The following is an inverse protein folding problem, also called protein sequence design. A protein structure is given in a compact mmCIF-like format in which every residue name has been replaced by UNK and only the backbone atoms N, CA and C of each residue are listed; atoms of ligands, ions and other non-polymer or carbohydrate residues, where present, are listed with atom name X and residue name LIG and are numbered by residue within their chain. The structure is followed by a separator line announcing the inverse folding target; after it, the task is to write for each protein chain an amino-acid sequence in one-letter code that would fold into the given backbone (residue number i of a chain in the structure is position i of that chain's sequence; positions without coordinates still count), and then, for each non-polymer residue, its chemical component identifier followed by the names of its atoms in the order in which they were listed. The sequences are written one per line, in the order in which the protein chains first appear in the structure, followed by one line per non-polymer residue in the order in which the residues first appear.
data_IF_679336601691
#
_entry.id   IF_679336601691
#
_cell.length_a   1.000
_cell.length_b   1.000
_cell.length_c   1.000
_cell.angle_alpha   90.00
_cell.angle_beta   90.00
_cell.angle_gamma   90.00
#
_symmetry.space_group_name_H-M   'P 1'
#
loop_
_entity.id
_entity.type
_entity.pdbx_description
1 polymer ?
#
# COMPACT_ATOMS: atom_id res chain seq x y z
N UNK A 1 21.07 14.74 -12.55
CA UNK A 1 20.02 14.20 -11.60
C UNK A 1 20.56 12.90 -10.81
N UNK A 2 20.33 13.16 -9.52
CA UNK A 2 20.47 11.86 -9.00
C UNK A 2 19.42 10.78 -8.70
N UNK A 3 19.49 9.57 -8.93
CA UNK A 3 18.18 8.67 -9.71
C UNK A 3 17.44 9.12 -7.98
N UNK A 4 16.50 9.37 -7.76
CA UNK A 4 15.79 9.20 -6.17
C UNK A 4 16.03 7.24 -5.82
N UNK A 5 17.27 7.28 -5.08
CA UNK A 5 17.56 5.92 -4.34
C UNK A 5 15.62 5.77 -3.49
N UNK A 6 14.91 5.16 -4.07
CA UNK A 6 14.08 4.90 -3.11
C UNK A 6 14.27 3.71 -2.23
N UNK A 7 14.91 3.98 -0.97
CA UNK A 7 15.48 3.11 -0.13
C UNK A 7 13.91 2.04 0.19
N UNK A 8 12.91 2.36 0.30
CA UNK A 8 11.69 1.34 0.09
C UNK A 8 11.75 0.13 -0.81
N UNK A 9 12.26 0.19 -1.77
CA UNK A 9 12.34 -0.39 -2.65
C UNK A 9 14.05 -1.99 -2.06
N UNK A 10 14.76 -1.30 -1.13
CA UNK A 10 15.79 -2.00 -0.82
C UNK A 10 15.59 -2.90 0.79
N UNK A 11 14.05 -2.44 1.08
CA UNK A 11 13.87 -3.13 2.69
C UNK A 11 13.16 -4.20 2.47
N UNK A 12 12.90 -5.57 3.73
CA UNK A 12 12.63 -6.84 3.52
C UNK A 12 11.34 -6.85 4.45
N UNK A 13 10.66 -5.85 4.35
CA UNK A 13 9.05 -6.08 4.64
C UNK A 13 8.54 -7.60 4.85
N UNK A 14 8.19 -7.91 6.45
CA UNK A 14 7.37 -9.22 6.69
C UNK A 14 5.93 -8.55 6.54
N UNK A 15 5.31 -9.58 5.46
CA UNK A 15 4.08 -9.01 4.48
C UNK A 15 2.98 -10.18 6.04
N UNK A 16 2.05 -9.71 6.24
CA UNK A 16 0.78 -9.89 6.94
C UNK A 16 -0.02 -9.37 6.63
N UNK A 17 -1.04 -10.50 6.20
CA UNK A 17 -2.88 -10.12 5.17
C UNK A 17 -3.62 -9.75 6.66
N UNK A 18 -3.93 -8.32 6.11
CA UNK A 18 -5.29 -7.81 6.84
C UNK A 18 -6.24 -8.18 6.72
N UNK A 19 -6.85 -8.93 5.45
CA UNK A 19 -8.28 -9.64 5.33
C UNK A 19 -8.69 -8.32 4.78
N UNK A 20 -8.28 -7.23 4.58
CA UNK A 20 -9.24 -5.82 3.54
C UNK A 20 -8.92 -6.27 2.03
N UNK A 21 -9.90 -6.37 1.09
CA UNK A 21 -9.90 -6.57 -0.13
C UNK A 21 -9.17 -5.22 -0.85
N UNK A 22 -9.13 -4.01 -0.53
CA UNK A 22 -8.60 -3.24 -1.65
C UNK A 22 -7.19 -2.97 -0.56
N UNK A 23 -6.65 -2.87 0.92
CA UNK A 23 -5.00 -3.35 1.62
C UNK A 23 -4.90 -4.50 2.18
N UNK A 24 -4.66 -5.36 0.93
CA UNK A 24 -4.47 -6.56 1.25
C UNK A 24 -3.37 -6.85 2.17
N UNK A 25 -2.43 -6.54 2.21
CA UNK A 25 -1.26 -7.03 3.21
C UNK A 25 -1.31 -5.54 3.62
N UNK A 26 0.19 -5.65 4.64
CA UNK A 26 0.76 -4.90 5.80
C UNK A 26 2.22 -5.19 6.18
N UNK A 27 3.25 -4.45 6.67
CA UNK A 27 4.23 -5.14 7.02
C UNK A 27 4.70 -3.84 7.97
N UNK A 28 5.55 -4.25 9.19
CA UNK A 28 6.07 -3.17 9.90
C UNK A 28 7.69 -2.94 9.43
N UNK A 29 8.64 -1.64 9.16
CA UNK A 29 9.47 -1.80 8.58
C UNK A 29 9.93 -0.91 9.64
N UNK A 30 11.32 -1.16 9.87
CA UNK A 30 12.02 0.46 11.07
C UNK A 30 10.66 0.94 11.79
N UNK A 31 9.64 0.44 12.30
CA UNK A 31 8.61 1.05 12.77
C UNK A 31 7.93 1.72 12.55
N UNK A 32 7.77 1.72 11.31
CA UNK A 32 6.63 2.25 10.59
C UNK A 32 5.48 1.04 9.57
N UNK A 33 4.39 1.77 9.75
CA UNK A 33 3.46 0.41 9.20
C UNK A 33 3.38 1.04 7.36
N UNK A 34 3.77 -0.18 6.99
CA UNK A 34 3.85 -0.43 5.33
C UNK A 34 2.81 -0.79 5.23
N UNK A 35 1.49 -0.43 4.31
CA UNK A 35 -0.03 -0.79 3.91
C UNK A 35 0.13 -0.91 2.12
N UNK A 36 -0.07 -1.95 1.69
CA UNK A 36 -0.27 -2.16 0.32
C UNK A 36 -1.39 -1.84 -0.39
N UNK A 37 -1.85 -1.03 -0.88
CA UNK A 37 -3.16 -1.05 -1.77
C UNK A 37 -3.32 -1.74 -3.17
N UNK A 38 -4.19 -2.44 -3.88
CA UNK A 38 -4.38 -3.10 -4.49
C UNK A 38 -5.12 -2.30 -5.54
N UNK A 39 -4.83 -1.63 -6.70
CA UNK A 39 -5.41 -1.10 -7.89
C UNK A 39 -6.20 -1.74 -8.57
N UNK A 40 -6.82 -0.99 -9.49
CA UNK A 40 -7.35 -1.61 -11.11
C UNK A 40 -6.47 -1.65 -11.97
N UNK A 41 -5.33 -2.57 -11.86
CA UNK A 41 -4.51 -3.12 -13.50
C UNK A 41 -5.19 -3.43 -14.33
N UNK A 42 -5.00 -2.67 -15.80
CA UNK A 42 -3.94 -2.29 -16.12
C UNK A 42 -4.06 -0.70 -16.05
N UNK A 43 -5.39 -0.01 -15.55
CA UNK A 43 -5.87 1.61 -15.93
C UNK A 43 -4.39 2.55 -14.44
N UNK A 44 -4.72 1.37 -13.71
CA UNK A 44 -3.58 2.24 -12.89
C UNK A 44 -2.51 0.91 -12.46
N UNK A 45 -1.37 1.49 -12.04
CA UNK A 45 -0.24 0.76 -10.89
C UNK A 45 -0.40 -0.44 -10.31
N UNK A 46 -0.56 -1.73 -10.22
CA UNK A 46 -0.91 -2.47 -10.11
C UNK A 46 -1.27 -2.46 -8.04
N UNK A 47 -0.10 -1.62 -7.43
CA UNK A 47 0.08 -1.41 -6.18
C UNK A 47 0.43 0.22 -5.96
N UNK A 48 -0.08 0.72 -4.58
CA UNK A 48 0.51 1.47 -4.02
C UNK A 48 0.69 1.24 -2.69
N UNK A 49 1.82 1.96 -2.45
CA UNK A 49 2.68 1.87 -1.18
C UNK A 49 2.13 2.96 -0.11
N UNK A 50 1.46 3.04 1.01
CA UNK A 50 1.66 3.78 1.47
C UNK A 50 2.06 3.65 2.93
N UNK A 51 2.75 4.67 3.76
CA UNK A 51 3.83 4.60 4.77
C UNK A 51 3.14 5.58 5.61
N UNK A 52 2.65 4.82 7.54
CA UNK A 52 2.08 5.72 7.91
C UNK A 52 0.77 6.50 7.48
N UNK A 53 0.23 5.92 6.58
CA UNK A 53 -0.63 6.45 5.92
C UNK A 53 -0.55 7.50 4.62
N UNK A 54 0.81 7.29 4.69
CA UNK A 54 0.80 9.07 3.43
C UNK A 54 1.64 7.64 2.18
N UNK A 55 1.20 8.21 0.99
CA UNK A 55 1.78 7.85 -0.34
C UNK A 55 3.01 7.79 -0.37
N UNK A 56 3.81 6.79 -0.69
CA UNK A 56 5.18 6.73 -0.80
C UNK A 56 5.45 6.68 -2.54
N UNK A 57 4.84 5.38 -3.00
CA UNK A 57 5.51 5.13 -4.10
C UNK A 57 4.24 4.17 -5.06
N UNK A 58 4.34 4.12 -6.24
CA UNK A 58 3.12 3.31 -7.09
C UNK A 58 4.22 1.99 -7.66
N UNK A 59 3.81 1.09 -7.66
CA UNK A 59 4.63 -0.17 -8.75
C UNK A 59 3.85 -0.69 -9.10
N UNK A 60 4.13 -1.65 -10.53
CA UNK A 60 3.34 -2.75 -11.14
C UNK A 60 3.86 -4.24 -10.48
N UNK A 61 5.10 -3.83 -10.17
CA UNK A 61 5.97 -5.44 -9.36
C UNK A 61 6.34 -5.01 -8.19
N UNK A 62 6.08 -6.11 -7.07
CA UNK A 62 7.38 -5.58 -6.07
C UNK A 62 8.47 -6.33 -6.03
N UNK A 63 9.57 -5.29 -5.07
CA UNK A 63 10.65 -5.41 -5.74
C UNK A 63 11.12 -6.82 -4.83
N UNK A 64 12.25 -7.82 -5.69
CA UNK A 64 12.52 -8.67 -5.54
C UNK A 64 13.02 -8.94 -3.70
N UNK A 65 13.30 -7.59 -3.17
CA UNK A 65 14.02 -7.78 -1.61
C UNK A 65 12.33 -7.82 -0.86
N UNK A 66 11.10 -7.09 -1.41
CA UNK A 66 10.03 -7.54 -0.52
C UNK A 66 9.66 -9.03 -0.59
N UNK A 67 9.70 -9.53 -1.60
CA UNK A 67 9.48 -11.36 -1.70
C UNK A 67 7.81 -10.92 -1.97
N UNK A 68 7.06 -11.70 -1.94
CA UNK A 68 5.80 -11.81 -2.39
C UNK A 68 4.67 -11.40 -1.33
N UNK A 69 4.32 -9.78 -1.77
CA UNK A 69 3.39 -9.46 -0.78
C UNK A 69 2.24 -9.74 -0.53
N UNK A 70 1.71 -10.55 -1.70
CA UNK A 70 0.34 -11.02 -1.60
C UNK A 70 0.27 -12.91 -1.60
N UNK A 71 1.48 -13.24 -1.10
CA UNK A 71 1.43 -14.90 -0.62
C UNK A 71 0.20 -15.24 0.00
N UNK A 72 0.01 -16.13 -0.59
CA UNK A 72 -1.17 -16.56 0.45
C UNK A 72 -0.92 -17.65 1.77
N UNK A 73 0.27 -17.83 2.00
CA UNK A 73 0.83 -18.07 2.78
C UNK A 73 1.50 -16.99 4.04
N UNK A 74 1.32 -15.82 3.86
CA UNK A 74 1.94 -14.88 4.33
C UNK A 74 0.76 -14.80 5.97
N UNK A 75 1.50 -14.92 6.89
CA UNK A 75 0.64 -15.10 8.47
C UNK A 75 -0.36 -13.95 8.50
N UNK A 76 -1.60 -13.75 9.23
CA UNK A 76 -2.63 -12.53 9.39
C UNK A 76 -1.98 -11.48 10.58
N UNK A 77 -2.11 -10.39 9.98
CA UNK A 77 -1.95 -9.68 11.05
C UNK A 77 -2.88 -9.97 12.06
N UNK A 78 -2.35 -9.44 13.37
CA UNK A 78 -2.87 -9.82 14.73
C UNK A 78 -4.29 -9.03 14.87
N UNK A 79 -5.46 -9.23 15.09
CA UNK A 79 -6.65 -8.43 15.07
C UNK A 79 -6.63 -7.00 15.67
N UNK A 80 -5.62 -6.86 16.49
CA UNK A 80 -5.64 -5.61 17.39
C UNK A 80 -4.96 -4.32 16.87
N UNK A 81 -4.43 -4.85 16.26
CA UNK A 81 -3.31 -3.93 15.12
C UNK A 81 -3.76 -3.35 13.64
N UNK A 82 -5.41 -3.99 13.19
CA UNK A 82 -5.72 -3.58 12.25
C UNK A 82 -6.37 -2.38 12.44
N UNK A 83 -6.95 -2.06 13.40
CA UNK A 83 -7.31 -0.47 13.48
C UNK A 83 -5.94 0.64 13.17
N UNK A 84 -4.78 0.49 13.82
CA UNK A 84 -4.00 0.90 14.26
C UNK A 84 -2.98 1.34 12.11
N UNK A 85 -2.91 -0.11 11.68
CA UNK A 85 -2.65 -0.47 10.23
C UNK A 85 -3.50 0.62 9.29
N UNK A 86 -4.97 0.35 9.45
CA UNK A 86 -6.02 -0.17 8.64
C UNK A 86 -6.92 1.80 8.53
N UNK A 87 -6.90 2.49 10.07
CA UNK A 87 -6.97 3.24 9.84
C UNK A 87 -6.68 5.00 8.97
N UNK A 88 -5.64 4.78 8.96
CA UNK A 88 -4.88 6.27 8.27
C UNK A 88 -5.33 6.22 7.21
N UNK A 89 -5.45 4.45 6.16
CA UNK A 89 -5.97 4.55 5.12
C UNK A 89 -7.05 4.00 4.39
N UNK A 90 -8.08 4.13 5.77
CA UNK A 90 -9.21 3.52 5.43
C UNK A 90 -10.24 4.25 4.23
N UNK A 91 -9.59 5.66 4.12
CA UNK A 91 -9.87 6.97 3.17
C UNK A 91 -9.89 7.05 1.77
N UNK A 92 -8.68 5.69 1.88
CA UNK A 92 -7.48 6.31 0.19
C UNK A 92 -7.89 4.64 -0.47
N UNK A 93 -9.06 4.08 -0.29
CA UNK A 93 -9.30 3.13 -1.40
C UNK A 93 -9.49 3.50 -2.10
N UNK A 94 -9.90 4.79 -3.18
CA UNK A 94 -9.68 4.97 -4.63
C UNK A 94 -8.42 5.76 -5.11
N UNK A 95 -7.86 5.35 -6.08
CA UNK A 95 -6.75 5.74 -6.62
C UNK A 95 -6.79 7.04 -6.71
N UNK A 96 -6.26 8.10 -6.30
CA UNK A 96 -5.66 9.69 -6.54
C UNK A 96 -6.33 10.03 -5.06
N UNK A 97 -7.17 9.43 -4.10
CA UNK A 97 -7.66 9.86 -2.84
C UNK A 97 -6.59 10.39 -1.98
N UNK A 98 -5.31 9.97 -2.32
CA UNK A 98 -4.25 10.67 -1.53
C UNK A 98 -3.74 11.40 -1.95
N UNK A 99 -4.09 12.47 -2.85
CA UNK A 99 -3.81 13.76 -3.27
C UNK A 99 -4.62 14.91 -2.53
N UNK A 100 -5.39 14.68 -1.65
CA UNK A 100 -6.30 15.65 -0.97
C UNK A 100 -6.96 16.88 -1.71
N UNK A 101 -6.72 16.53 -3.23
CA UNK A 101 -7.27 17.50 -3.93
C UNK A 101 -8.65 16.24 -4.22
N UNK A 102 -9.85 16.56 -3.92
CA UNK A 102 -11.25 16.36 -4.40
C UNK A 102 -10.84 16.67 -5.50
N UNK A 103 -11.06 15.05 -6.46
CA UNK A 103 -11.12 15.55 -8.08
C UNK A 103 -12.62 15.86 -8.06
N UNK A 104 -12.27 16.79 -8.80
CA UNK A 104 -13.57 18.11 -9.85
C UNK A 104 -14.00 17.73 -11.00
N UNK A 105 -13.00 16.39 -10.84
CA UNK A 105 -13.65 15.68 -12.15
C UNK A 105 -15.15 14.43 -12.41
N UNK A 106 -16.02 14.54 -12.65
CA UNK A 106 -17.45 14.19 -12.65
C UNK A 106 -17.25 12.70 -13.12
N UNK A 107 -16.03 12.16 -13.54
CA UNK A 107 -15.85 10.68 -14.16
C UNK A 107 -15.08 10.03 -13.03
N UNK A 108 -14.58 10.48 -12.31
CA UNK A 108 -13.91 9.56 -11.16
C UNK A 108 -14.59 8.60 -9.78
N UNK A 109 -15.81 9.49 -10.28
CA UNK A 109 -16.47 9.23 -8.99
C UNK A 109 -18.33 8.58 -9.03
N UNK A 110 -17.89 7.48 -10.29
CA UNK A 110 -19.01 6.81 -10.36
C UNK A 110 -19.25 5.32 -9.84
#
# INVERSE_FOLDING_TARGET
MPAHETPETHAQPRWRRTGNAYFPVAAAVDGQWWVLRINSFPDHPLWTLFVNGVRRLDIDDAPPSWGEPAARSAPALEPGLHAEVLNPVRGLVAYGSEVGEPCDNPFCCG
#
